data_IF_973145814888
#
_entry.id   IF_973145814888
#
_cell.length_a   1.000
_cell.length_b   1.000
_cell.length_c   1.000
_cell.angle_alpha   90.00
_cell.angle_beta   90.00
_cell.angle_gamma   90.00
#
_symmetry.space_group_name_H-M   'P 1'
#
loop_
_entity.id
_entity.type
_entity.pdbx_description
1 polymer ?
#
# COMPACT_ATOMS: atom_id res chain seq x y z
N UNK A 1 21.93 -11.91 -22.38
CA UNK A 1 22.43 -10.45 -21.44
C UNK A 1 21.25 -10.18 -20.68
N UNK A 2 21.13 -10.16 -19.12
CA UNK A 2 19.76 -10.15 -18.55
C UNK A 2 19.59 -8.58 -18.65
N UNK A 3 18.03 -8.72 -19.35
CA UNK A 3 17.52 -7.55 -19.67
C UNK A 3 16.21 -7.17 -18.68
N UNK A 4 16.68 -5.75 -18.03
CA UNK A 4 15.72 -5.37 -17.08
C UNK A 4 14.31 -5.13 -17.15
N UNK A 5 13.29 -5.52 -16.61
CA UNK A 5 11.86 -4.77 -17.36
C UNK A 5 11.66 -3.43 -17.55
N UNK A 6 12.58 -2.30 -16.34
CA UNK A 6 12.80 -0.72 -16.84
C UNK A 6 13.30 -0.31 -17.83
N UNK A 7 14.04 -1.59 -18.57
CA UNK A 7 15.25 -1.05 -20.21
C UNK A 7 14.00 -1.51 -20.86
N UNK A 8 13.29 -2.27 -21.42
CA UNK A 8 12.24 -2.48 -22.41
C UNK A 8 10.82 -1.65 -21.96
N UNK A 9 10.68 -1.55 -20.53
CA UNK A 9 8.89 -1.28 -20.66
C UNK A 9 9.46 -0.10 -19.76
N UNK A 10 8.04 1.05 -19.68
CA UNK A 10 7.35 2.57 -19.64
C UNK A 10 6.08 2.09 -18.99
N UNK A 11 5.56 2.73 -17.88
CA UNK A 11 4.56 3.22 -17.73
C UNK A 11 4.29 4.42 -17.63
N UNK A 12 3.03 4.48 -18.60
CA UNK A 12 2.21 5.51 -19.04
C UNK A 12 1.21 6.49 -18.07
N UNK A 13 0.34 6.88 -18.39
CA UNK A 13 -0.38 7.29 -17.48
C UNK A 13 -1.58 8.26 -18.22
N UNK A 14 -2.25 7.87 -18.07
CA UNK A 14 -3.46 8.22 -18.85
C UNK A 14 -3.70 10.00 -17.85
N UNK A 15 -3.62 11.17 -18.64
CA UNK A 15 -4.10 12.47 -18.42
C UNK A 15 -5.55 12.55 -17.53
N UNK A 16 -6.57 11.66 -18.33
CA UNK A 16 -7.76 12.23 -17.57
C UNK A 16 -8.22 11.15 -16.81
N UNK A 17 -8.03 9.89 -16.94
CA UNK A 17 -8.40 8.85 -16.02
C UNK A 17 -7.84 8.25 -15.05
N UNK A 18 -6.48 8.70 -15.27
CA UNK A 18 -5.39 8.51 -14.33
C UNK A 18 -4.66 7.21 -14.39
N UNK A 19 -5.14 6.41 -15.13
CA UNK A 19 -5.11 4.66 -14.76
C UNK A 19 -3.60 5.05 -15.83
N UNK A 20 -2.83 3.78 -15.07
CA UNK A 20 -1.48 3.31 -15.40
C UNK A 20 -1.36 2.19 -16.80
N UNK A 21 -1.19 1.99 -17.71
CA UNK A 21 -0.81 1.22 -18.72
C UNK A 21 0.63 1.05 -18.65
N UNK A 22 0.90 -0.14 -18.76
CA UNK A 22 2.63 -0.76 -19.32
C UNK A 22 2.28 -0.80 -20.90
N UNK A 23 3.98 0.22 -20.92
CA UNK A 23 3.85 -0.34 -22.96
C UNK A 23 5.39 -0.42 -23.16
N UNK A 24 5.30 -1.35 -24.40
CA UNK A 24 6.71 -1.40 -24.34
C UNK A 24 7.24 -0.01 -25.12
N UNK A 25 8.82 0.33 -24.65
CA UNK A 25 9.42 1.52 -25.08
C UNK A 25 9.90 1.43 -26.40
N UNK A 26 9.81 2.66 -26.93
CA UNK A 26 9.49 2.81 -28.27
C UNK A 26 11.02 2.20 -29.18
N UNK A 27 11.35 1.94 -29.94
CA UNK A 27 12.32 0.80 -30.45
C UNK A 27 12.66 -0.31 -29.92
N UNK A 28 12.24 -1.04 -29.09
CA UNK A 28 12.11 -2.36 -28.82
C UNK A 28 10.91 -3.04 -29.08
N UNK A 29 11.45 -4.59 -29.27
CA UNK A 29 9.96 -5.21 -30.19
C UNK A 29 10.27 -6.69 -29.24
N UNK A 30 9.24 -7.21 -28.83
CA UNK A 30 9.18 -8.44 -28.11
C UNK A 30 8.92 -9.86 -28.84
N UNK A 31 9.17 -11.04 -29.12
CA UNK A 31 8.63 -12.34 -29.94
C UNK A 31 7.76 -12.93 -28.99
N UNK A 32 6.56 -13.66 -29.44
CA UNK A 32 5.76 -14.47 -29.06
C UNK A 32 6.98 -15.68 -28.28
N UNK A 33 6.87 -15.95 -27.19
CA UNK A 33 7.35 -16.69 -26.45
C UNK A 33 8.77 -16.48 -26.36
N UNK A 34 9.81 -15.23 -26.37
CA UNK A 34 10.70 -14.72 -26.19
C UNK A 34 10.89 -14.74 -24.71
N UNK A 35 11.36 -13.36 -24.11
CA UNK A 35 11.69 -12.87 -22.61
C UNK A 35 10.98 -13.27 -21.94
N UNK A 36 11.40 -13.75 -20.14
CA UNK A 36 10.86 -14.08 -19.29
C UNK A 36 11.03 -12.84 -18.22
N UNK A 37 10.00 -12.53 -17.71
CA UNK A 37 10.51 -11.74 -16.27
C UNK A 37 9.74 -12.00 -15.23
N UNK A 38 9.80 -11.32 -14.08
CA UNK A 38 9.38 -11.41 -12.64
C UNK A 38 8.64 -9.80 -12.50
N UNK A 39 7.93 -10.64 -11.96
CA UNK A 39 6.87 -9.35 -10.99
C UNK A 39 6.27 -9.28 -9.50
N UNK A 40 7.08 -8.60 -8.54
CA UNK A 40 6.96 -8.89 -7.08
C UNK A 40 5.54 -8.82 -6.85
N UNK A 41 5.58 -9.31 -5.65
CA UNK A 41 4.32 -9.27 -4.61
C UNK A 41 4.44 -8.82 -3.91
N UNK A 42 3.82 -7.26 -4.04
CA UNK A 42 4.71 -5.83 -3.24
C UNK A 42 3.87 -5.95 -1.79
N UNK A 43 2.72 -6.57 -2.02
CA UNK A 43 2.18 -6.85 -0.77
C UNK A 43 1.05 -8.47 -0.84
N UNK A 44 1.53 -9.07 0.10
CA UNK A 44 0.03 -10.47 0.18
C UNK A 44 -0.08 -10.60 1.94
N UNK A 45 -1.95 -10.72 1.57
CA UNK A 45 -2.79 -10.41 2.51
C UNK A 45 -3.48 -11.34 3.20
N UNK A 46 -4.50 -11.20 3.87
CA UNK A 46 -5.94 -12.00 3.56
C UNK A 46 -6.84 -10.85 3.95
N UNK A 47 -8.77 -10.77 3.62
CA UNK A 47 -9.60 -9.98 3.80
C UNK A 47 -9.38 -9.79 5.40
N UNK A 48 -9.20 -10.59 6.29
CA UNK A 48 -9.35 -10.35 8.05
C UNK A 48 -8.10 -9.44 8.39
N UNK A 49 -7.13 -9.85 8.00
CA UNK A 49 -5.47 -9.24 8.00
C UNK A 49 -5.58 -7.78 7.46
N UNK A 50 -5.75 -7.72 6.18
CA UNK A 50 -5.21 -6.42 5.54
C UNK A 50 -5.81 -5.42 5.95
N UNK A 51 -6.97 -4.71 7.12
CA UNK A 51 -6.98 -4.03 7.75
C UNK A 51 -6.13 -3.63 8.87
N UNK A 52 -5.54 -4.58 9.41
CA UNK A 52 -4.24 -4.80 10.46
C UNK A 52 -3.11 -4.57 10.15
N UNK A 53 -2.69 -5.02 9.09
CA UNK A 53 -1.67 -5.02 8.28
C UNK A 53 -1.02 -3.87 7.83
N UNK A 54 -2.22 -2.58 7.25
CA UNK A 54 -2.34 -1.32 6.95
C UNK A 54 -2.28 -0.68 7.55
N UNK A 55 -2.28 -0.92 9.17
CA UNK A 55 -2.44 0.05 10.52
C UNK A 55 -1.08 -0.20 11.16
N UNK A 56 -0.43 -1.51 11.13
CA UNK A 56 0.78 -1.99 11.63
C UNK A 56 1.82 -1.83 10.84
N UNK A 57 1.77 -1.88 10.13
CA UNK A 57 3.00 -1.87 8.47
C UNK A 57 3.29 -0.43 8.55
N UNK A 58 4.30 0.39 8.55
CA UNK A 58 4.73 1.44 8.14
C UNK A 58 4.64 1.79 6.60
N UNK A 59 4.25 2.40 7.08
CA UNK A 59 4.51 2.98 5.10
C UNK A 59 4.09 2.03 4.15
N UNK A 60 2.76 1.30 4.43
CA UNK A 60 2.21 0.46 3.76
C UNK A 60 0.96 1.29 3.22
N UNK A 61 0.27 1.83 3.96
CA UNK A 61 -0.75 2.64 3.96
C UNK A 61 -0.81 3.57 2.44
N UNK A 62 0.33 4.23 2.40
CA UNK A 62 0.62 5.51 1.64
C UNK A 62 1.10 4.87 0.91
N UNK A 63 1.91 3.86 0.40
CA UNK A 63 2.49 2.78 -0.49
C UNK A 63 1.08 2.21 -1.56
N UNK A 64 0.07 1.59 -0.81
CA UNK A 64 -1.28 1.09 -1.53
C UNK A 64 -2.17 2.45 -2.05
N UNK A 65 -2.26 3.37 -1.31
CA UNK A 65 -2.93 4.30 -1.70
C UNK A 65 -2.34 4.86 -2.91
N UNK A 66 -0.98 5.09 -3.37
CA UNK A 66 0.12 5.34 -4.47
C UNK A 66 0.16 3.90 -5.61
N UNK A 67 -0.37 3.05 -5.17
CA UNK A 67 -0.25 1.72 -6.34
C UNK A 67 -1.64 1.61 -6.74
N UNK A 68 -2.79 2.45 -5.71
CA UNK A 68 -4.21 2.00 -6.18
C UNK A 68 -4.94 3.55 -7.01
N UNK A 69 -3.90 4.59 -7.26
CA UNK A 69 -4.06 5.39 -7.75
C UNK A 69 -4.83 6.31 -6.89
N UNK A 70 -4.90 5.95 -5.22
CA UNK A 70 -6.14 6.87 -4.63
C UNK A 70 -5.53 8.04 -3.85
N UNK A 71 -6.02 9.41 -4.68
CA UNK A 71 -5.71 10.45 -4.11
C UNK A 71 -6.90 10.81 -3.69
N UNK A 72 -6.20 11.79 -2.30
CA UNK A 72 -7.25 12.76 -1.56
C UNK A 72 -7.10 13.45 -1.67
N UNK A 73 -8.19 14.48 -2.46
CA UNK A 73 -7.57 15.66 -3.13
C UNK A 73 -7.50 16.72 -2.19
N UNK A 74 -6.39 17.28 -2.52
CA UNK A 74 -5.46 18.40 -1.61
C UNK A 74 -5.62 19.57 -1.66
N UNK A 75 -6.83 19.55 -2.66
CA UNK A 75 -7.17 21.42 -2.90
C UNK A 75 -8.46 21.74 -1.91
N UNK A 76 -8.72 20.77 -1.19
CA UNK A 76 -9.35 21.60 0.09
C UNK A 76 -8.37 21.40 1.34
N UNK A 77 -6.88 21.45 0.93
CA UNK A 77 -5.78 21.38 2.39
C UNK A 77 -5.00 22.33 1.33
N UNK A 78 -4.91 23.97 1.42
CA UNK A 78 -4.26 24.48 1.67
C UNK A 78 -2.91 24.07 2.48
N UNK A 79 -2.02 23.24 2.27
CA UNK A 79 -1.02 23.33 4.08
C UNK A 79 -0.01 24.60 4.07
N UNK A 80 -0.21 25.50 4.77
CA UNK A 80 0.27 26.96 4.81
C UNK A 80 1.43 26.20 5.76
N UNK A 81 2.83 27.38 5.85
CA UNK A 81 3.87 26.67 7.09
C UNK A 81 3.47 26.32 8.24
N UNK A 82 2.06 26.80 8.53
CA UNK A 82 1.67 26.93 9.87
C UNK A 82 1.28 25.51 10.11
N UNK A 83 1.00 24.52 9.78
CA UNK A 83 0.30 23.41 9.68
C UNK A 83 1.50 22.31 10.02
N UNK A 84 2.71 22.35 9.04
CA UNK A 84 3.75 22.05 9.59
C UNK A 84 4.40 22.11 10.36
N UNK A 85 4.88 22.94 10.86
CA UNK A 85 4.98 23.70 12.27
C UNK A 85 4.29 22.68 13.27
N UNK A 86 3.25 23.05 13.39
CA UNK A 86 2.20 22.30 14.22
C UNK A 86 2.47 20.80 13.75
N UNK A 87 2.18 20.36 13.43
CA UNK A 87 3.05 18.53 12.85
C UNK A 87 4.02 18.16 13.75
N UNK A 88 4.93 19.23 12.91
CA UNK A 88 5.98 18.97 14.28
C UNK A 88 6.45 18.85 15.21
N UNK A 89 5.50 20.12 16.15
CA UNK A 89 5.52 20.02 17.48
C UNK A 89 4.64 18.86 18.48
N UNK A 90 4.11 18.71 17.73
CA UNK A 90 2.59 17.96 18.18
C UNK A 90 4.21 16.47 18.03
N UNK A 91 4.89 15.71 16.78
CA UNK A 91 5.68 14.44 16.82
C UNK A 91 6.58 15.53 18.26
N UNK A 92 7.61 16.42 18.15
CA UNK A 92 7.89 16.52 19.57
C UNK A 92 7.65 16.37 20.83
N UNK A 93 6.29 16.82 20.70
CA UNK A 93 5.66 16.03 22.15
C UNK A 93 5.20 15.05 22.24
N UNK A 94 4.78 14.64 21.58
CA UNK A 94 4.84 12.85 21.46
C UNK A 94 5.83 12.52 21.55
N UNK A 95 7.13 12.56 20.85
CA UNK A 95 8.51 12.02 21.52
C UNK A 95 9.16 12.12 22.82
N UNK A 96 8.63 13.25 23.43
CA UNK A 96 9.02 13.43 24.62
C UNK A 96 8.13 12.95 25.58
N UNK A 97 7.05 12.89 25.27
CA UNK A 97 5.72 12.11 26.78
C UNK A 97 6.33 10.54 26.75
N UNK A 98 5.97 10.08 25.12
CA UNK A 98 5.76 8.69 25.01
C UNK A 98 7.42 8.60 24.85
N UNK A 99 8.48 8.75 25.31
CA UNK A 99 9.53 8.72 24.99
C UNK A 99 10.13 8.12 23.90
N UNK A 100 9.49 8.06 22.76
CA UNK A 100 9.89 7.41 21.44
C UNK A 100 10.45 8.19 20.14
N UNK A 101 11.17 7.86 19.44
CA UNK A 101 11.35 8.37 18.35
C UNK A 101 10.51 9.07 17.53
N UNK A 102 10.68 9.87 16.41
CA UNK A 102 9.99 10.81 15.86
C UNK A 102 9.18 10.38 14.71
N UNK A 103 9.42 9.09 14.15
CA UNK A 103 8.92 8.08 13.14
C UNK A 103 7.74 7.30 13.71
N UNK A 104 8.42 6.91 15.17
CA UNK A 104 6.73 6.48 16.15
C UNK A 104 5.91 7.27 16.77
N UNK A 105 6.60 8.38 17.23
CA UNK A 105 5.35 9.41 16.93
C UNK A 105 4.42 10.08 16.01
N UNK A 106 5.11 10.07 15.03
CA UNK A 106 4.36 10.39 14.05
C UNK A 106 3.58 9.42 13.55
N UNK A 107 3.43 7.74 13.44
CA UNK A 107 2.81 6.91 13.12
C UNK A 107 1.76 7.08 14.12
N UNK A 108 2.19 7.04 15.10
CA UNK A 108 1.30 7.59 16.40
C UNK A 108 0.07 8.41 16.37
N UNK A 109 0.44 9.48 16.02
CA UNK A 109 -0.38 10.59 15.51
C UNK A 109 -0.74 10.48 14.50
N UNK A 110 -0.72 10.19 13.70
CA UNK A 110 -1.52 9.87 12.16
C UNK A 110 -2.48 8.80 12.56
N UNK A 111 -2.11 7.67 13.03
CA UNK A 111 -2.97 6.40 13.94
C UNK A 111 -4.08 7.44 14.34
N UNK A 112 -3.75 7.94 15.25
CA UNK A 112 -4.48 8.75 16.40
C UNK A 112 -5.17 10.08 15.73
N UNK A 113 -5.37 10.05 14.30
CA UNK A 113 -5.79 11.85 13.69
C UNK A 113 -5.19 13.01 14.53
N UNK A 114 -3.49 12.87 14.99
CA UNK A 114 -2.92 14.13 15.42
C UNK A 114 -4.06 14.30 17.20
N UNK A 115 -4.66 13.53 17.42
CA UNK A 115 -5.20 13.42 18.94
C UNK A 115 -3.89 12.80 19.88
N UNK A 116 -3.71 14.05 20.42
CA UNK A 116 -1.97 14.44 21.01
C UNK A 116 -2.58 12.86 22.34
N UNK A 117 -3.76 13.07 22.78
CA UNK A 117 -3.91 12.07 24.26
C UNK A 117 -4.07 10.87 23.86
N UNK A 118 -4.97 10.64 22.58
CA UNK A 118 -4.46 9.18 22.26
C UNK A 118 -3.26 8.34 21.72
N UNK A 119 -3.01 9.30 20.84
CA UNK A 119 -1.21 8.92 20.48
C UNK A 119 -0.59 8.62 21.62
N UNK A 120 -0.37 9.38 22.62
CA UNK A 120 0.51 9.41 24.18
C UNK A 120 -0.06 8.18 24.38
N UNK A 121 -1.56 8.23 24.85
CA UNK A 121 -2.02 7.14 25.78
C UNK A 121 -1.84 5.75 24.67
N UNK A 122 -1.79 5.30 23.52
CA UNK A 122 -1.37 4.30 22.91
C UNK A 122 0.53 3.70 22.81
N UNK A 123 1.29 4.68 23.08
CA UNK A 123 2.65 4.41 23.15
C UNK A 123 3.02 4.49 24.46
N UNK A 124 2.33 4.56 25.51
CA UNK A 124 2.81 4.65 26.71
C UNK A 124 1.95 3.41 27.62
N UNK A 125 1.02 2.98 27.10
CA UNK A 125 0.40 1.68 27.70
C UNK A 125 1.02 0.42 28.10
N UNK A 126 2.17 0.82 29.43
CA UNK A 126 2.66 -0.44 29.84
C UNK A 126 2.37 -0.20 31.08
N UNK A 127 1.36 0.04 31.81
CA UNK A 127 0.44 0.47 32.96
C UNK A 127 -0.61 1.19 32.88
N UNK A 128 -1.53 0.35 33.53
CA UNK A 128 -3.10 0.81 33.57
C UNK A 128 -3.49 1.90 34.05
N UNK A 129 -3.14 3.14 33.53
CA UNK A 129 -3.24 4.61 34.74
C UNK A 129 -4.63 4.85 35.16
N UNK A 130 -4.89 5.09 36.58
CA UNK A 130 -5.77 5.15 37.08
C UNK A 130 -6.57 6.68 36.22
N UNK A 131 -7.79 6.67 36.60
CA UNK A 131 -8.67 8.03 35.78
C UNK A 131 -8.14 9.16 35.90
N UNK A 132 -7.65 9.57 37.41
CA UNK A 132 -6.95 10.83 38.11
C UNK A 132 -5.96 11.06 37.58
N UNK A 133 -4.79 10.16 36.86
CA UNK A 133 -3.54 10.47 36.49
C UNK A 133 -3.91 10.64 34.77
N UNK A 134 -4.96 10.34 34.23
CA UNK A 134 -5.47 10.47 32.80
C UNK A 134 -5.21 11.96 32.92
N UNK A 135 -6.40 12.58 33.78
CA UNK A 135 -6.86 13.93 33.78
C UNK A 135 -5.48 14.95 34.31
N UNK A 136 -4.35 14.56 35.03
CA UNK A 136 -3.59 14.99 35.17
C UNK A 136 -2.48 15.47 33.70
N UNK A 137 -2.12 14.28 33.02
CA UNK A 137 -1.47 14.36 31.83
C UNK A 137 -2.28 15.02 30.50
N UNK A 138 -4.20 14.61 30.59
CA UNK A 138 -4.71 15.82 30.25
C UNK A 138 -4.09 17.66 30.39
N UNK A 139 -4.13 17.46 31.40
CA UNK A 139 -3.61 19.49 32.16
C UNK A 139 -2.54 19.69 31.79
N UNK A 140 -1.19 18.69 31.80
CA UNK A 140 -0.17 18.91 31.76
C UNK A 140 0.31 19.55 29.95
N UNK A 141 -0.89 18.31 29.26
CA UNK A 141 -0.59 18.41 27.63
C UNK A 141 -0.93 19.93 27.63
N UNK A 142 -2.29 20.31 28.26
CA UNK A 142 -2.73 21.52 28.27
C UNK A 142 -2.10 22.70 28.12
N UNK A 143 -1.07 22.70 29.46
CA UNK A 143 -0.42 23.37 30.14
C UNK A 143 1.35 23.54 29.21
N UNK A 144 1.67 22.60 28.29
CA UNK A 144 2.34 22.51 27.30
C UNK A 144 2.26 22.93 25.84
N UNK A 145 0.49 23.35 25.90
CA UNK A 145 0.20 23.68 24.40
C UNK A 145 0.60 25.29 24.44
N UNK A 146 1.49 25.70 23.38
CA UNK A 146 1.27 27.06 23.31
C UNK A 146 0.02 28.13 23.61
N UNK A 147 -0.02 29.10 23.93
CA UNK A 147 -0.74 29.72 24.36
C UNK A 147 -1.57 30.61 22.89
N UNK A 148 -0.92 30.92 21.69
CA UNK A 148 -1.06 31.02 20.55
C UNK A 148 -2.40 30.50 19.83
N UNK A 149 -2.36 28.93 19.96
CA UNK A 149 -3.13 27.95 19.89
C UNK A 149 -4.31 27.39 20.34
N UNK A 150 -4.59 27.75 21.53
CA UNK A 150 -5.65 27.64 22.64
C UNK A 150 -6.84 28.94 22.16
N UNK A 151 -6.86 30.21 21.34
CA UNK A 151 -7.44 30.27 20.48
C UNK A 151 -8.00 29.91 19.01
N UNK A 152 -6.92 28.86 18.35
CA UNK A 152 -7.06 28.58 17.23
C UNK A 152 -7.58 27.25 17.24
N UNK A 153 -8.07 26.97 18.25
CA UNK A 153 -8.58 25.41 18.07
C UNK A 153 -9.54 25.13 17.25
N UNK A 154 -10.22 25.28 16.09
CA UNK A 154 -11.13 25.66 15.45
C UNK A 154 -10.56 24.96 14.15
N UNK A 155 -9.37 24.95 13.13
CA UNK A 155 -9.21 24.17 12.65
C UNK A 155 -8.35 22.96 12.46
N UNK A 156 -9.26 22.54 12.82
CA UNK A 156 -9.43 20.36 12.50
C UNK A 156 -9.34 20.37 11.31
N UNK A 157 -8.28 19.49 10.88
CA UNK A 157 -7.48 18.36 10.11
C UNK A 157 -8.93 18.41 9.55
N UNK A 158 -9.36 18.32 8.08
CA UNK A 158 -10.39 18.11 7.27
C UNK A 158 -9.89 16.74 6.43
N UNK A 159 -8.98 16.62 6.34
CA UNK A 159 -8.87 15.20 5.63
C UNK A 159 -9.35 13.74 6.47
N UNK A 160 -9.00 12.66 5.61
CA UNK A 160 -9.94 11.36 6.32
C UNK A 160 -8.98 10.96 7.36
N UNK A 161 -9.43 10.17 8.40
CA UNK A 161 -8.34 9.58 9.78
C UNK A 161 -8.09 8.39 8.77
N UNK A 162 -6.89 8.17 9.38
CA UNK A 162 -6.03 6.32 8.90
C UNK A 162 -7.32 5.55 8.67
N UNK A 163 -8.47 5.15 9.98
CA UNK A 163 -9.08 4.09 9.75
C UNK A 163 -10.58 4.23 9.06
N UNK A 164 -10.44 5.37 8.18
CA UNK A 164 -11.41 6.19 7.03
C UNK A 164 -10.68 6.03 5.78
N UNK A 165 -9.08 5.93 5.65
CA UNK A 165 -8.16 5.66 4.51
C UNK A 165 -7.95 4.15 4.19
N UNK A 166 -7.75 3.04 5.75
CA UNK A 166 -7.58 1.60 5.36
C UNK A 166 -9.33 1.20 5.26
N UNK A 167 -10.55 1.92 5.34
CA UNK A 167 -11.84 1.45 5.55
C UNK A 167 -11.78 1.55 3.80
N UNK A 168 -10.98 2.95 2.85
CA UNK A 168 -11.71 2.91 1.68
C UNK A 168 -10.68 2.16 0.65
N UNK A 169 -9.67 1.74 1.34
CA UNK A 169 -8.89 0.79 0.59
C UNK A 169 -9.99 -0.70 1.01
N UNK A 170 -10.00 -1.52 1.93
CA UNK A 170 -10.26 -2.67 2.37
C UNK A 170 -11.84 -2.51 2.10
N UNK A 171 -12.68 -1.77 2.06
CA UNK A 171 -13.80 -2.20 1.32
C UNK A 171 -14.14 -1.97 0.17
N UNK A 172 -13.37 -0.75 -0.66
CA UNK A 172 -13.47 -0.33 -2.15
C UNK A 172 -12.45 -0.75 -3.52
N UNK A 173 -11.07 -0.29 -2.90
CA UNK A 173 -10.50 -0.17 -4.05
C UNK A 173 -9.18 -1.39 -3.51
N UNK A 174 -8.90 -2.10 -3.21
CA UNK A 174 -8.03 -3.43 -3.09
C UNK A 174 -8.69 -4.43 -3.94
N UNK A 175 -9.92 -4.94 -4.09
CA UNK A 175 -10.78 -5.52 -4.75
C UNK A 175 -10.74 -5.66 -6.31
N UNK A 176 -10.30 -4.10 -6.90
CA UNK A 176 -10.23 -3.90 -8.12
C UNK A 176 -8.56 -4.42 -8.63
N UNK A 177 -7.62 -4.86 -7.72
CA UNK A 177 -6.12 -5.25 -7.84
C UNK A 177 -5.85 -6.04 -7.46
N UNK A 178 -6.26 -7.20 -6.58
CA UNK A 178 -6.10 -7.78 -5.79
C UNK A 178 -6.26 -9.19 -6.66
N UNK A 179 -5.40 -10.41 -6.52
CA UNK A 179 -5.19 -11.30 -7.22
C UNK A 179 -5.31 -12.87 -6.57
N UNK A 180 -5.22 -13.75 -6.82
CA UNK A 180 -5.41 -15.14 -6.06
C UNK A 180 -4.73 -16.10 -6.37
N UNK A 181 -3.91 -16.85 -5.83
CA UNK A 181 -3.91 -18.38 -5.96
C UNK A 181 -3.90 -19.12 -4.84
N UNK A 182 -3.92 -20.12 -5.44
CA UNK A 182 -4.35 -21.48 -4.39
C UNK A 182 -3.01 -22.52 -5.02
N UNK A 183 -2.48 -23.09 -3.70
CA UNK A 183 -1.36 -24.21 -3.81
C UNK A 183 -1.37 -25.07 -2.38
N UNK A 184 -1.27 -26.21 -2.61
CA UNK A 184 -1.08 -27.43 -1.58
C UNK A 184 0.38 -27.61 -0.83
N UNK A 185 0.43 -27.42 0.40
CA UNK A 185 1.77 -27.94 1.22
C UNK A 185 1.59 -29.21 1.62
N UNK A 186 3.05 -29.82 1.67
CA UNK A 186 2.92 -31.03 2.12
C UNK A 186 4.11 -30.98 3.73
N UNK A 187 3.04 -30.90 5.07
CA UNK A 187 3.91 -30.79 5.81
C UNK A 187 3.98 -31.99 6.43
N UNK A 188 4.79 -32.59 6.78
CA UNK A 188 4.41 -33.82 7.53
C UNK A 188 3.53 -34.69 7.35
N UNK A 189 3.20 -34.94 6.01
CA UNK A 189 2.69 -36.16 5.27
C UNK A 189 1.00 -35.28 5.30
N UNK A 190 0.69 -34.09 6.04
CA UNK A 190 -0.64 -33.39 6.19
C UNK A 190 -0.83 -32.63 4.86
N UNK A 191 -2.03 -32.66 3.67
CA UNK A 191 -2.20 -31.98 2.72
C UNK A 191 -2.94 -30.52 3.54
N UNK A 192 -1.94 -29.24 3.16
CA UNK A 192 -2.78 -27.96 3.43
C UNK A 192 -2.82 -27.03 2.24
N UNK A 193 -4.17 -27.06 2.10
CA UNK A 193 -4.83 -25.72 1.21
C UNK A 193 -4.27 -24.42 1.59
N UNK A 194 -3.43 -23.60 0.65
CA UNK A 194 -3.16 -22.74 1.33
C UNK A 194 -3.51 -21.50 0.04
N UNK A 195 -4.33 -20.69 0.53
CA UNK A 195 -5.10 -19.72 -0.20
C UNK A 195 -4.12 -18.46 -0.17
N UNK A 196 -3.67 -17.55 -1.49
CA UNK A 196 -2.63 -16.31 -1.14
C UNK A 196 -3.51 -15.59 -2.29
N UNK A 197 -3.76 -14.26 -1.27
CA UNK A 197 -4.30 -13.01 -1.71
C UNK A 197 -3.24 -11.78 -1.80
N UNK A 198 -2.43 -11.57 -3.11
CA UNK A 198 -1.67 -10.42 -3.47
C UNK A 198 -1.97 -9.14 -4.25
N UNK A 199 -0.69 -8.68 -3.95
CA UNK A 199 -0.71 -7.33 -4.83
C UNK A 199 0.47 -7.14 -5.82
N UNK A 200 0.55 -7.08 -6.70
CA UNK A 200 1.53 -6.54 -7.63
C UNK A 200 2.12 -5.18 -7.32
N UNK A 201 3.62 -5.21 -7.53
CA UNK A 201 4.14 -3.87 -7.92
C UNK A 201 3.80 -2.83 -8.44
N UNK A 202 4.43 -2.00 -8.70
CA UNK A 202 3.79 -1.09 -9.79
C UNK A 202 3.54 -1.03 -11.24
N UNK A 203 4.37 -1.70 -11.66
CA UNK A 203 4.92 -2.60 -13.26
C UNK A 203 3.96 -3.76 -13.17
N UNK A 204 3.59 -4.83 -12.21
CA UNK A 204 2.71 -5.61 -12.51
C UNK A 204 1.32 -4.91 -12.37
N UNK A 205 1.05 -3.93 -11.70
CA UNK A 205 -0.24 -2.99 -11.63
C UNK A 205 -0.99 -2.18 -12.89
N UNK A 206 0.67 -1.74 -13.85
CA UNK A 206 -0.26 -1.22 -14.58
C UNK A 206 -0.17 -2.26 -15.92
N UNK A 207 -0.26 -3.60 -15.93
CA UNK A 207 -0.67 -4.20 -16.79
C UNK A 207 -2.14 -4.55 -16.54
N UNK A 208 -2.28 -4.12 -17.72
CA UNK A 208 -4.00 -4.17 -18.36
C UNK A 208 -4.67 -4.78 -18.74
N UNK A 209 -5.71 -5.05 -18.57
CA UNK A 209 -7.00 -6.02 -19.02
C UNK A 209 -7.55 -6.43 -20.41
N UNK A 210 -7.15 -7.25 -20.85
CA UNK A 210 -7.85 -7.87 -22.33
C UNK A 210 -7.84 -8.86 -22.48
N UNK A 211 -9.30 -9.48 -23.18
CA UNK A 211 -9.52 -10.48 -23.52
C UNK A 211 -9.25 -11.22 -24.71
N UNK A 212 -8.13 -10.42 -25.48
CA UNK A 212 -7.16 -11.21 -26.43
C UNK A 212 -5.46 -10.06 -25.96
N UNK A 213 -5.21 -10.57 -24.57
CA UNK A 213 -4.24 -10.51 -24.83
C UNK A 213 -2.66 -10.62 -25.55
N UNK A 214 -1.71 -10.19 -25.17
CA UNK A 214 -0.36 -10.23 -25.61
C UNK A 214 0.69 -10.78 -24.49
N UNK A 215 0.25 -10.83 -23.51
CA UNK A 215 1.28 -11.54 -22.57
C UNK A 215 0.29 -12.28 -21.68
N UNK A 216 1.18 -13.04 -20.76
CA UNK A 216 0.42 -14.13 -19.75
C UNK A 216 1.38 -13.80 -18.55
N UNK A 217 0.42 -13.70 -17.32
CA UNK A 217 1.36 -13.86 -15.99
C UNK A 217 0.75 -14.46 -15.16
N UNK A 218 1.25 -15.41 -14.64
CA UNK A 218 1.18 -16.37 -13.79
C UNK A 218 1.91 -16.68 -12.68
N UNK A 219 1.65 -16.82 -10.64
CA UNK A 219 1.95 -17.06 -10.10
C UNK A 219 3.56 -17.74 -10.21
N UNK A 220 4.42 -17.64 -9.14
CA UNK A 220 5.03 -18.26 -9.17
C UNK A 220 5.95 -18.54 -8.05
N UNK A 221 6.23 -19.67 -7.12
CA UNK A 221 6.99 -19.64 -5.97
C UNK A 221 8.23 -20.39 -6.32
N UNK A 222 8.99 -19.20 -5.73
CA UNK A 222 10.53 -19.80 -5.57
C UNK A 222 10.83 -20.48 -4.20
N UNK A 223 11.44 -21.60 -4.14
CA UNK A 223 11.74 -22.22 -2.71
C UNK A 223 13.37 -21.99 -2.50
N UNK A 224 14.04 -21.19 -1.92
CA UNK A 224 15.52 -20.98 -1.77
C UNK A 224 15.48 -22.30 -0.59
N UNK A 225 15.25 -23.24 -0.14
CA UNK A 225 15.67 -23.73 1.17
C UNK A 225 15.34 -23.67 2.35
N UNK A 226 15.38 -22.10 2.55
CA UNK A 226 14.91 -21.63 3.82
C UNK A 226 13.45 -21.04 3.73
N UNK A 227 13.12 -20.59 2.60
CA UNK A 227 11.19 -19.17 2.52
C UNK A 227 11.02 -19.63 1.24
N UNK A 228 9.98 -19.08 0.73
CA UNK A 228 9.17 -19.49 -0.25
C UNK A 228 9.58 -17.49 -0.62
N UNK A 229 9.92 -17.66 -2.07
CA UNK A 229 9.95 -16.07 -2.15
C UNK A 229 8.67 -15.66 -3.48
N UNK A 230 7.69 -15.42 -3.42
CA UNK A 230 6.32 -15.34 -4.30
C UNK A 230 6.53 -14.10 -5.76
N UNK A 231 6.68 -14.39 -6.69
CA UNK A 231 6.53 -13.66 -7.77
C UNK A 231 5.41 -14.20 -8.78
N UNK A 232 5.60 -13.21 -9.80
CA UNK A 232 4.97 -14.05 -11.26
C UNK A 232 5.70 -13.82 -12.31
N UNK A 233 5.74 -15.00 -13.09
CA UNK A 233 6.34 -14.95 -14.57
C UNK A 233 5.15 -13.79 -15.51
N UNK A 234 6.02 -13.21 -16.20
CA UNK A 234 5.51 -12.26 -16.81
C UNK A 234 6.22 -12.53 -18.28
N UNK A 235 5.55 -13.14 -19.57
CA UNK A 235 6.46 -13.17 -20.75
C UNK A 235 5.21 -12.93 -21.79
N UNK A 236 5.64 -12.74 -23.69
CA UNK A 236 4.90 -12.64 -24.72
C UNK A 236 4.03 -13.85 -25.09
N UNK A 237 2.91 -13.84 -25.04
CA UNK A 237 2.20 -15.00 -25.59
C UNK A 237 2.05 -14.53 -27.41
N UNK A 238 2.06 -13.14 -27.54
CA UNK A 238 2.35 -12.70 -29.56
C UNK A 238 3.57 -11.63 -29.63
N UNK A 239 3.95 -11.64 -30.61
CA UNK A 239 4.85 -10.34 -30.80
C UNK A 239 4.27 -9.35 -30.56
N UNK A 240 5.29 -8.44 -29.90
CA UNK A 240 4.73 -7.02 -29.56
C UNK A 240 5.88 -5.93 -29.83
N UNK A 241 5.06 -5.04 -30.76
CA UNK A 241 5.89 -4.18 -31.66
C UNK A 241 6.30 -2.62 -30.40
N UNK A 242 6.43 -1.76 -30.80
CA UNK A 242 7.07 -0.86 -30.70
C UNK A 242 6.20 0.00 -29.75
N UNK A 243 5.89 0.66 -28.47
CA UNK A 243 4.74 1.27 -28.01
C UNK A 243 3.97 0.77 -27.73
N UNK A 244 3.44 -0.71 -27.94
CA UNK A 244 2.06 -1.40 -27.83
C UNK A 244 2.30 -1.41 -26.11
N UNK A 245 0.66 -1.07 -25.71
CA UNK A 245 0.37 -1.49 -24.34
C UNK A 245 0.53 -2.91 -24.25
N UNK A 246 0.82 -3.58 -23.21
CA UNK A 246 0.93 -4.62 -22.42
C UNK A 246 -0.25 -4.81 -21.86
N UNK A 247 -0.89 -6.24 -22.03
CA UNK A 247 -2.36 -6.28 -21.68
C UNK A 247 -2.30 -8.14 -21.45
N UNK A 248 -2.83 -8.38 -20.18
CA UNK A 248 -3.14 -9.66 -19.57
C UNK A 248 -4.87 -9.79 -19.64
N UNK A 249 -5.08 -11.74 -19.86
CA UNK A 249 -6.48 -11.97 -19.65
C UNK A 249 -6.47 -11.98 -17.90
N UNK A 250 -7.10 -11.02 -16.93
CA UNK A 250 -7.50 -10.81 -15.57
C UNK A 250 -8.56 -11.94 -15.17
N UNK A 251 -9.20 -11.97 -16.15
CA UNK A 251 -10.35 -13.41 -15.49
C UNK A 251 -10.02 -14.71 -15.59
N UNK A 252 -10.68 -15.24 -14.71
CA UNK A 252 -10.40 -16.46 -14.81
C UNK A 252 -10.27 -17.48 -16.08
N UNK A 253 -9.53 -18.22 -16.48
CA UNK A 253 -9.64 -19.12 -17.87
C UNK A 253 -10.96 -20.31 -17.69
N UNK A 254 -11.95 -19.50 -18.19
CA UNK A 254 -13.08 -20.93 -18.24
C UNK A 254 -12.65 -21.94 -19.10
N UNK A 255 -12.29 -22.68 -18.04
CA UNK A 255 -12.24 -24.14 -19.24
C UNK A 255 -13.11 -24.39 -20.06
N UNK A 256 -13.14 -23.90 -21.51
CA UNK A 256 -13.69 -24.50 -22.17
C UNK A 256 -13.49 -25.93 -22.49
N UNK A 257 -14.13 -26.63 -22.08
CA UNK A 257 -13.94 -28.31 -22.00
C UNK A 257 -14.34 -28.79 -23.52
N UNK A 258 -13.58 -28.61 -24.53
CA UNK A 258 -13.60 -28.74 -26.10
C UNK A 258 -13.65 -30.29 -25.93
#
# INVERSE_FOLDING_TARGET
MNKLICDLFEIRVDENTKVRSLHLKDGCSLASGSDIFLIDHSWTTNPENAAGELLNTSGLLKRMEGLFNISYNEEDIEEDDSDKQLKEEFINIVCQQAKVNSEKAKDALERHNYELVNAIDELTTEEEYSSDIMEGLKETIASQMPSDLKDKGEKKYTGPTVKQRIDRIVKYDMWKYINVYQYTVLTDGEEENIITWYFFDEVGNAIQHSSDPNVVCIPFIYNNGKENVEYSLFYPVKDISSGEVITRNKLPVVFILK
#
